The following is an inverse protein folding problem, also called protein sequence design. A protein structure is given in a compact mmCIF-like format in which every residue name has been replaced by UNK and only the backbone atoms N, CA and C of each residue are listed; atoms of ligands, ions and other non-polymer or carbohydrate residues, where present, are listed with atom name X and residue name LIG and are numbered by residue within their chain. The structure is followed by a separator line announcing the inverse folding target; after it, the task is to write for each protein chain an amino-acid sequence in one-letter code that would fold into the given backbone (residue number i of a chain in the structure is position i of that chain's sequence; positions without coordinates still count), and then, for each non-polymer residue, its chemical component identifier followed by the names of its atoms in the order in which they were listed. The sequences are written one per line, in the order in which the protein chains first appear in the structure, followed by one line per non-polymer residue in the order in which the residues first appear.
data_IF_920471095498
#
_entry.id   IF_920471095498
#
_cell.length_a   1.000
_cell.length_b   1.000
_cell.length_c   1.000
_cell.angle_alpha   90.00
_cell.angle_beta   90.00
_cell.angle_gamma   90.00
#
_symmetry.space_group_name_H-M   'P 1'
#
loop_
_entity.id
_entity.type
_entity.pdbx_description
1 polymer ?
#
# COMPACT_ATOMS: atom_id res chain seq x y z
N UNK A 1 -22.06 3.59 -7.23
CA UNK A 1 -20.95 3.88 -7.72
C UNK A 1 -20.63 4.79 -7.50
N UNK A 2 -19.54 4.82 -7.26
CA UNK A 2 -18.77 6.32 -7.07
C UNK A 2 -18.60 6.86 -8.76
N UNK A 3 -18.75 8.13 -9.18
CA UNK A 3 -18.33 8.64 -10.31
C UNK A 3 -16.78 8.18 -11.06
N UNK A 4 -16.16 8.27 -9.98
CA UNK A 4 -14.65 7.87 -10.55
C UNK A 4 -14.59 5.93 -10.69
N UNK A 5 -15.05 5.40 -10.10
CA UNK A 5 -15.92 3.98 -10.54
C UNK A 5 -16.65 3.65 -11.65
N UNK A 6 -17.44 4.01 -11.91
CA UNK A 6 -17.56 4.61 -13.66
C UNK A 6 -17.35 5.42 -14.64
N UNK A 7 -15.92 5.89 -14.15
CA UNK A 7 -15.10 6.56 -15.48
C UNK A 7 -14.07 5.66 -15.75
N UNK A 8 -13.43 5.21 -14.51
CA UNK A 8 -12.62 3.85 -14.63
C UNK A 8 -13.17 2.76 -15.25
N UNK A 9 -14.63 2.45 -15.44
CA UNK A 9 -14.90 1.23 -15.94
C UNK A 9 -15.07 1.05 -17.30
N UNK A 10 -15.51 2.57 -17.83
CA UNK A 10 -15.43 3.21 -19.37
C UNK A 10 -14.13 2.88 -19.65
N UNK A 11 -13.19 3.22 -19.07
CA UNK A 11 -11.90 3.77 -19.37
C UNK A 11 -11.15 2.41 -19.38
N UNK A 12 -10.94 1.19 -18.64
CA UNK A 12 -11.08 -0.10 -18.42
C UNK A 12 -11.61 -0.94 -19.75
N UNK A 13 -12.92 -0.64 -20.08
CA UNK A 13 -13.51 -1.06 -20.80
C UNK A 13 -12.75 -1.26 -22.52
N UNK A 14 -12.47 0.34 -22.84
CA UNK A 14 -11.79 0.96 -24.11
C UNK A 14 -10.38 0.21 -24.07
N UNK A 15 -9.72 0.08 -22.66
CA UNK A 15 -8.34 -0.29 -22.93
C UNK A 15 -8.41 -1.95 -23.22
N UNK A 16 -9.50 -2.76 -22.56
CA UNK A 16 -9.41 -4.15 -23.15
C UNK A 16 -9.77 -4.70 -24.47
N UNK A 17 -10.85 -3.58 -25.32
CA UNK A 17 -11.44 -3.66 -26.72
C UNK A 17 -9.74 -3.03 -27.81
N UNK A 18 -8.70 -2.59 -27.14
CA UNK A 18 -7.55 -2.44 -28.04
C UNK A 18 -7.20 -0.74 -27.83
N UNK A 19 -8.02 0.28 -27.42
CA UNK A 19 -7.48 1.55 -27.26
C UNK A 19 -6.13 1.67 -26.32
N UNK A 20 -5.12 1.70 -26.89
CA UNK A 20 -3.52 2.17 -26.07
C UNK A 20 -4.14 3.91 -25.13
N UNK A 21 -4.82 4.48 -25.91
CA UNK A 21 -4.82 6.16 -24.96
C UNK A 21 -5.52 6.01 -24.01
N UNK A 22 -6.68 4.74 -23.96
CA UNK A 22 -7.54 4.24 -22.56
C UNK A 22 -6.35 4.11 -21.46
N UNK A 23 -5.16 3.05 -21.65
CA UNK A 23 -4.10 2.76 -20.93
C UNK A 23 -3.75 3.68 -20.24
N UNK A 24 -3.58 4.93 -21.22
CA UNK A 24 -2.58 6.18 -20.23
C UNK A 24 -3.28 7.34 -19.23
N UNK A 25 -5.09 7.38 -19.51
CA UNK A 25 -5.84 7.66 -19.05
C UNK A 25 -6.13 6.65 -17.72
N UNK A 26 -6.02 5.72 -17.79
CA UNK A 26 -6.20 4.78 -16.71
C UNK A 26 -5.07 5.09 -15.93
N UNK A 27 -4.04 5.13 -16.03
CA UNK A 27 -2.60 5.14 -14.85
C UNK A 27 -3.29 6.52 -14.96
N UNK A 28 -2.75 7.87 -15.64
CA UNK A 28 -3.64 9.49 -15.18
C UNK A 28 -4.24 9.12 -13.97
N UNK A 29 -5.38 8.46 -13.88
CA UNK A 29 -6.48 8.27 -12.81
C UNK A 29 -6.16 7.86 -11.76
N UNK A 30 -5.09 6.64 -12.05
CA UNK A 30 -5.33 5.76 -10.57
C UNK A 30 -3.95 5.92 -10.12
N UNK A 31 -2.68 5.96 -10.83
CA UNK A 31 -1.44 6.25 -10.27
C UNK A 31 -0.68 6.52 -8.90
N UNK A 32 -1.51 7.98 -9.13
CA UNK A 32 -1.26 8.67 -7.60
C UNK A 32 -1.64 7.78 -6.56
N UNK A 33 -2.59 7.80 -6.86
CA UNK A 33 -3.50 6.84 -5.45
C UNK A 33 -2.66 5.29 -5.30
N UNK A 34 -2.58 4.59 -5.88
CA UNK A 34 -1.97 3.81 -6.10
C UNK A 34 -0.25 3.85 -5.36
N UNK A 35 0.23 4.77 -6.22
CA UNK A 35 1.58 5.09 -5.48
C UNK A 35 1.54 5.44 -4.33
N UNK A 36 0.44 6.50 -3.89
CA UNK A 36 0.81 6.49 -2.10
C UNK A 36 0.10 5.29 -1.62
N UNK A 37 -0.31 4.69 -1.81
CA UNK A 37 -1.01 3.43 -1.26
C UNK A 37 0.02 2.20 -0.84
N UNK A 38 0.91 2.32 -2.04
CA UNK A 38 2.17 1.11 -1.90
C UNK A 38 3.66 1.99 -0.89
N UNK A 39 3.42 3.80 -1.50
CA UNK A 39 4.53 3.91 -0.42
C UNK A 39 3.84 4.14 1.01
N UNK A 40 2.77 3.70 1.51
CA UNK A 40 1.95 4.25 3.04
C UNK A 40 2.64 2.99 3.59
N UNK A 41 2.96 1.49 2.67
CA UNK A 41 2.94 0.02 2.90
C UNK A 41 4.07 -0.30 2.94
N UNK A 42 5.30 0.42 1.85
CA UNK A 42 6.67 0.37 2.19
C UNK A 42 7.49 1.54 3.03
N UNK A 43 7.37 2.48 2.98
CA UNK A 43 7.63 3.64 3.59
C UNK A 43 9.03 4.61 2.33
N UNK A 44 9.79 3.73 1.51
CA UNK A 44 10.49 3.75 0.35
C UNK A 44 10.10 4.52 -0.39
N UNK A 45 10.25 5.89 -0.88
CA UNK A 45 8.94 6.57 -2.11
C UNK A 45 10.19 5.90 -3.27
N UNK A 46 11.21 5.59 -3.62
CA UNK A 46 11.75 5.12 -5.18
C UNK A 46 11.09 3.69 -4.98
N UNK A 47 11.03 2.62 -3.95
CA UNK A 47 10.28 1.32 -4.06
C UNK A 47 9.13 1.33 -4.18
N UNK A 48 8.44 2.27 -3.51
CA UNK A 48 7.19 2.35 -4.01
C UNK A 48 6.74 3.00 -5.55
N UNK A 49 8.01 3.61 -6.06
CA UNK A 49 7.58 4.15 -7.82
C UNK A 49 8.12 2.69 -8.56
N UNK A 50 8.60 1.96 -8.17
CA UNK A 50 9.00 0.92 -8.80
C UNK A 50 7.81 -0.31 -8.99
N UNK A 51 7.46 -0.19 -7.74
CA UNK A 51 6.06 -1.27 -7.14
C UNK A 51 4.90 -0.62 -8.04
N UNK A 52 4.88 0.27 -8.56
CA UNK A 52 3.57 1.16 -8.99
C UNK A 52 3.65 0.44 -10.90
N UNK A 53 5.28 1.06 -10.96
CA UNK A 53 5.60 0.35 -12.36
C UNK A 53 5.07 -0.80 -12.87
N UNK A 54 5.86 -1.96 -11.53
CA UNK A 54 5.53 -3.60 -11.94
C UNK A 54 4.10 -3.41 -12.27
N UNK A 55 3.67 -3.09 -10.91
CA UNK A 55 1.39 -3.42 -10.70
C UNK A 55 0.85 -2.82 -12.36
N UNK A 56 1.26 -1.68 -12.72
CA UNK A 56 1.03 -1.15 -14.22
C UNK A 56 1.01 -2.24 -14.94
N UNK A 57 2.43 -2.99 -14.88
CA UNK A 57 2.58 -3.96 -16.26
C UNK A 57 1.99 -5.12 -16.13
N UNK A 58 1.70 -5.56 -14.57
CA UNK A 58 0.66 -7.12 -14.32
C UNK A 58 -0.41 -6.37 -14.93
N UNK A 59 -0.92 -4.90 -14.56
CA UNK A 59 -2.58 -4.84 -15.05
C UNK A 59 -2.19 -5.15 -16.71
N UNK A 60 -1.38 -4.78 -17.20
CA UNK A 60 -1.73 -4.57 -18.94
C UNK A 60 -1.57 -5.91 -19.08
N UNK A 61 -0.87 -6.78 -18.76
CA UNK A 61 -0.64 -8.24 -18.83
C UNK A 61 -2.15 -9.32 -18.72
N UNK A 62 -2.34 -8.46 -17.73
CA UNK A 62 -3.61 -9.46 -17.02
C UNK A 62 -4.67 -9.03 -17.51
N UNK A 63 -4.74 -7.95 -18.22
CA UNK A 63 -5.88 -7.40 -19.06
C UNK A 63 -6.90 -8.12 -19.72
N UNK A 64 -6.88 -9.09 -20.14
CA UNK A 64 -7.54 -10.16 -20.51
C UNK A 64 -8.28 -10.78 -19.68
N UNK A 65 -8.05 -10.95 -19.00
CA UNK A 65 -8.43 -12.00 -17.31
C UNK A 65 -9.36 -10.62 -16.77
N UNK A 66 -9.65 -9.59 -17.26
CA UNK A 66 -10.37 -8.75 -16.36
C UNK A 66 -11.90 -8.81 -16.90
N UNK A 67 -13.04 -8.82 -15.89
CA UNK A 67 -14.01 -9.24 -15.73
C UNK A 67 -15.10 -8.21 -16.43
N UNK A 68 -15.29 -7.90 -18.11
CA UNK A 68 -15.76 -6.40 -17.95
C UNK A 68 -17.19 -5.89 -17.50
N UNK A 69 -17.44 -5.02 -17.26
CA UNK A 69 -18.14 -4.56 -16.13
C UNK A 69 -18.18 -4.41 -14.59
N UNK A 70 -16.98 -4.83 -14.32
CA UNK A 70 -16.37 -5.03 -13.03
C UNK A 70 -16.00 -3.68 -12.72
N UNK A 71 -15.86 -3.20 -11.39
CA UNK A 71 -15.04 -1.99 -10.71
C UNK A 71 -13.73 -2.41 -10.90
N UNK A 72 -13.00 -1.04 -11.92
CA UNK A 72 -11.20 -1.91 -11.91
C UNK A 72 -10.55 -1.74 -10.57
N UNK A 73 -11.17 -0.91 -9.75
CA UNK A 73 -10.10 -0.20 -8.75
C UNK A 73 -10.02 -1.46 -7.71
N UNK A 74 -10.76 -2.18 -6.92
CA UNK A 74 -10.39 -3.21 -6.31
C UNK A 74 -9.37 -4.36 -6.92
N UNK A 75 -9.42 -4.04 -8.31
CA UNK A 75 -8.51 -5.22 -8.93
C UNK A 75 -7.41 -4.79 -9.20
N UNK A 76 -7.13 -3.16 -9.43
CA UNK A 76 -5.44 -3.11 -9.66
C UNK A 76 -5.35 -2.84 -8.23
N UNK A 77 -5.67 -2.44 -7.03
CA UNK A 77 -5.69 -2.53 -5.83
C UNK A 77 -5.32 -3.90 -5.69
N UNK A 78 -5.79 -5.09 -5.96
CA UNK A 78 -5.26 -6.22 -5.36
C UNK A 78 -4.31 -6.73 -6.48
N UNK A 79 -3.75 -6.30 -7.60
CA UNK A 79 -2.62 -6.44 -8.03
C UNK A 79 -1.48 -5.54 -7.40
N UNK A 80 -1.43 -4.23 -6.90
CA UNK A 80 -0.68 -3.40 -6.40
C UNK A 80 -0.26 -4.36 -4.79
N UNK A 81 -1.35 -4.35 -3.76
CA UNK A 81 -0.92 -5.32 -3.10
C UNK A 81 -0.49 -6.70 -3.30
N UNK A 82 -0.68 -7.56 -4.06
CA UNK A 82 0.14 -8.85 -4.58
C UNK A 82 1.70 -8.54 -4.87
N UNK A 83 1.93 -7.46 -5.61
CA UNK A 83 3.52 -6.57 -6.32
C UNK A 83 3.81 -6.55 -4.53
N UNK A 84 3.72 -5.80 -3.91
CA UNK A 84 4.15 -5.28 -2.27
C UNK A 84 4.60 -6.78 -1.64
N UNK A 85 3.36 -7.63 -1.82
CA UNK A 85 3.44 -8.91 -1.15
C UNK A 85 4.41 -9.10 -1.42
N UNK A 86 5.36 -9.77 -2.75
CA UNK A 86 6.17 -10.15 -3.59
C UNK A 86 7.39 -9.30 -3.32
N UNK A 87 7.49 -7.96 -3.01
CA UNK A 87 8.60 -7.34 -2.47
C UNK A 87 9.05 -7.34 -1.45
N UNK A 88 8.06 -8.14 -0.09
CA UNK A 88 8.13 -7.96 1.11
C UNK A 88 9.03 -9.69 1.34
N UNK A 89 8.48 -10.25 0.91
CA UNK A 89 8.87 -11.64 0.54
C UNK A 89 10.26 -11.98 -0.26
N UNK A 90 10.59 -11.08 -1.18
CA UNK A 90 12.15 -11.09 -1.58
C UNK A 90 12.87 -10.45 -0.57
N UNK A 91 12.52 -9.23 -0.12
CA UNK A 91 13.24 -8.79 1.01
C UNK A 91 13.94 -9.51 2.05
N UNK A 92 12.73 -10.57 2.46
CA UNK A 92 12.63 -11.45 3.75
C UNK A 92 14.04 -12.46 3.09
N UNK A 93 14.28 -12.59 2.24
CA UNK A 93 14.59 -14.02 1.55
C UNK A 93 16.23 -13.41 1.58
N UNK A 94 16.24 -12.34 0.89
CA UNK A 94 17.50 -11.97 0.91
C UNK A 94 18.28 -11.52 2.25
N UNK A 95 17.22 -10.64 2.86
CA UNK A 95 18.08 -11.10 4.52
C UNK A 95 17.68 -11.92 4.97
N UNK A 96 17.12 -13.29 5.16
CA UNK A 96 18.07 -14.81 5.85
C UNK A 96 19.20 -15.33 4.89
N UNK A 97 19.55 -14.83 3.54
CA UNK A 97 20.63 -15.54 3.39
C UNK A 97 21.68 -14.76 3.67
N UNK A 98 21.78 -13.32 3.98
CA UNK A 98 22.75 -12.38 4.25
C UNK A 98 23.29 -12.96 5.69
N UNK A 99 21.97 -13.22 6.51
CA UNK A 99 22.70 -14.27 7.93
C UNK A 99 22.95 -15.34 7.99
N UNK A 100 22.88 -16.19 7.08
CA UNK A 100 23.22 -17.70 7.12
C UNK A 100 24.70 -17.67 6.54
N UNK A 101 25.21 -16.43 5.58
CA UNK A 101 26.29 -16.45 5.57
C UNK A 101 27.15 -16.40 6.68
N UNK A 102 26.41 -14.89 7.34
CA UNK A 102 27.76 -14.64 8.49
C UNK A 102 26.81 -14.06 9.91
N UNK A 103 27.09 -15.22 10.89
CA UNK A 103 26.49 -14.90 12.20
C UNK A 103 25.08 -14.95 12.61
N UNK A 104 24.61 -15.56 13.55
CA UNK A 104 23.53 -15.28 14.88
C UNK A 104 22.12 -14.85 14.33
N UNK A 105 21.21 -15.55 13.81
CA UNK A 105 19.61 -15.04 13.74
C UNK A 105 19.48 -15.34 15.22
N UNK A 106 18.72 -14.43 15.34
CA UNK A 106 18.11 -14.28 16.91
C UNK A 106 16.48 -14.09 16.32
N UNK A 107 15.56 -14.29 16.20
CA UNK A 107 13.85 -14.39 16.75
C UNK A 107 13.11 -14.88 15.40
N UNK A 108 12.16 -15.21 15.74
CA UNK A 108 11.17 -15.10 14.08
C UNK A 108 10.22 -14.37 14.89
N UNK A 109 9.95 -13.58 14.22
CA UNK A 109 8.95 -12.12 13.85
C UNK A 109 7.88 -12.96 12.61
N UNK A 110 6.59 -12.96 13.75
CA UNK A 110 5.51 -13.11 13.11
C UNK A 110 5.21 -11.06 13.43
N UNK A 111 5.54 -10.74 11.90
CA UNK A 111 5.37 -9.03 11.78
C UNK A 111 5.64 -8.75 10.57
N UNK A 112 4.82 -8.33 9.58
CA UNK A 112 5.32 -7.53 8.56
C UNK A 112 5.65 -6.22 8.82
N UNK A 113 6.77 -5.94 10.20
CA UNK A 113 7.23 -4.62 10.14
C UNK A 113 8.42 -4.12 9.46
N UNK A 114 8.26 -3.56 8.30
CA UNK A 114 9.20 -3.11 7.37
C UNK A 114 9.72 -2.00 8.66
N UNK A 115 11.06 -2.44 8.97
CA UNK A 115 12.42 -1.40 9.63
C UNK A 115 12.42 -0.78 8.50
N UNK A 116 11.69 0.50 8.64
CA UNK A 116 12.59 1.76 7.21
C UNK A 116 13.68 2.24 8.18
N UNK A 117 14.47 1.60 7.30
CA UNK A 117 16.51 2.14 7.35
C UNK A 117 16.07 3.66 6.89
N UNK A 118 17.01 4.69 7.59
CA UNK A 118 16.90 5.44 7.91
C UNK A 118 17.40 5.99 6.30
N UNK A 119 16.37 6.83 5.43
CA UNK A 119 16.94 7.84 4.64
C UNK A 119 16.24 8.86 4.45
N UNK A 120 16.43 9.61 5.12
CA UNK A 120 15.62 11.08 5.52
C UNK A 120 16.33 11.70 3.77
N UNK A 121 14.97 12.00 2.97
CA UNK A 121 15.38 12.68 1.50
C UNK A 121 14.45 14.09 2.30
N UNK A 122 15.14 15.28 1.55
CA UNK A 122 15.07 16.68 2.23
C UNK A 122 14.08 16.86 1.32
N UNK A 123 12.69 17.37 1.32
CA UNK A 123 12.34 18.38 0.19
C UNK A 123 10.39 18.53 0.33
N UNK A 124 10.58 19.74 0.74
CA UNK A 124 9.33 20.40 0.72
C UNK A 124 8.33 20.45 1.76
N UNK A 125 7.79 21.67 1.56
CA UNK A 125 7.07 22.21 2.80
C UNK A 125 5.68 21.96 2.97
N UNK A 126 4.92 20.79 3.04
CA UNK A 126 4.03 19.76 3.85
C UNK A 126 4.41 19.03 4.62
N UNK A 127 6.12 19.36 5.14
CA UNK A 127 6.79 17.77 5.16
C UNK A 127 6.57 17.36 6.72
N UNK A 128 6.47 18.69 8.05
CA UNK A 128 6.57 17.75 9.35
C UNK A 128 4.95 17.27 9.39
N UNK A 129 4.58 17.37 9.68
CA UNK A 129 2.96 17.03 9.85
C UNK A 129 2.41 15.31 8.74
N UNK A 130 2.93 15.38 7.31
CA UNK A 130 3.11 14.11 6.63
C UNK A 130 4.62 13.46 7.21
N UNK A 131 5.37 13.93 7.67
CA UNK A 131 6.57 12.77 8.24
C UNK A 131 6.43 12.36 9.63
N UNK A 132 5.49 13.29 10.48
CA UNK A 132 5.40 12.66 11.49
C UNK A 132 3.76 11.25 11.17
N UNK A 133 2.87 11.36 10.48
CA UNK A 133 1.96 11.02 10.40
C UNK A 133 2.61 9.47 9.30
N UNK A 134 3.47 9.43 8.72
CA UNK A 134 4.44 8.45 7.76
C UNK A 134 5.13 7.89 9.42
N UNK A 135 5.75 8.62 10.24
CA UNK A 135 6.49 7.86 10.97
C UNK A 135 5.30 7.10 12.07
N UNK A 136 4.68 7.76 12.36
CA UNK A 136 3.42 6.73 13.21
C UNK A 136 2.64 5.91 12.73
N UNK A 137 2.45 6.00 10.83
CA UNK A 137 2.00 4.65 10.41
C UNK A 137 2.68 3.51 10.06
N UNK A 138 4.40 3.56 10.30
CA UNK A 138 5.48 2.65 10.56
C UNK A 138 5.45 2.12 11.71
N UNK A 139 4.71 2.51 13.06
CA UNK A 139 4.81 1.64 14.34
C UNK A 139 3.77 1.30 14.19
N UNK A 140 2.32 1.09 13.14
CA UNK A 140 1.59 0.13 13.10
C UNK A 140 2.04 -1.52 12.88
N UNK A 141 1.49 -2.79 13.44
CA UNK A 141 1.78 -3.67 12.47
C UNK A 141 1.28 -3.46 11.33
N UNK A 142 1.57 -4.14 10.22
CA UNK A 142 1.86 -4.22 8.84
C UNK A 142 0.03 -4.15 8.48
N UNK A 143 -0.83 -5.28 9.01
CA UNK A 143 -1.79 -5.42 8.56
C UNK A 143 -2.84 -4.52 8.86
N UNK A 144 -2.60 -3.98 10.21
CA UNK A 144 -3.47 -2.55 11.11
C UNK A 144 -3.01 -1.47 10.04
N UNK A 145 -1.67 -1.36 9.82
CA UNK A 145 -1.36 0.11 8.68
C UNK A 145 -1.83 -0.47 7.66
N UNK A 146 -1.92 -1.31 6.48
CA UNK A 146 -2.79 -1.86 5.58
C UNK A 146 -4.46 -1.77 5.87
N UNK A 147 -5.47 -1.92 6.91
CA UNK A 147 -6.60 -1.42 6.62
C UNK A 147 -6.89 -0.45 7.05
N UNK A 148 -6.00 0.05 7.59
CA UNK A 148 -6.63 2.34 7.88
C UNK A 148 -6.40 2.45 6.48
N UNK A 149 -5.17 2.25 5.68
CA UNK A 149 -5.07 3.04 4.66
C UNK A 149 -5.77 2.60 3.34
N UNK A 150 -5.96 1.70 3.28
CA UNK A 150 -7.22 1.63 2.04
C UNK A 150 -8.57 2.02 2.77
N UNK A 151 -9.48 2.02 3.93
CA UNK A 151 -10.31 2.25 4.83
C UNK A 151 -10.60 3.88 4.69
N UNK A 152 -9.39 4.10 5.59
CA UNK A 152 -9.41 5.96 6.04
C UNK A 152 -8.75 6.77 4.57
N UNK A 153 -7.84 6.40 4.51
CA UNK A 153 -7.01 7.43 2.99
C UNK A 153 -7.25 6.92 1.89
N UNK A 154 -7.83 5.59 1.51
CA UNK A 154 -8.36 5.55 0.24
C UNK A 154 -9.99 5.08 -0.33
N UNK A 155 -10.81 5.19 1.44
CA UNK A 155 -11.92 5.53 1.26
C UNK A 155 -12.69 4.06 0.38
N UNK A 156 -11.83 2.48 0.87
CA UNK A 156 -12.60 1.75 0.69
C UNK A 156 -13.06 1.43 1.60
N UNK A 157 -14.52 0.61 1.09
CA UNK A 157 -15.20 -0.23 1.85
C UNK A 157 -14.48 -1.34 2.62
N UNK A 158 -14.90 -1.86 3.54
CA UNK A 158 -14.41 -3.23 4.17
C UNK A 158 -14.84 -4.09 3.62
N UNK A 159 -15.38 -4.37 2.52
CA UNK A 159 -15.67 -5.45 1.56
C UNK A 159 -14.63 -5.58 0.60
N UNK A 160 -14.29 -4.34 0.44
CA UNK A 160 -13.08 -3.61 -0.80
C UNK A 160 -11.69 -4.05 -0.51
N UNK A 161 -11.86 -3.69 0.66
CA UNK A 161 -9.95 -3.70 1.45
C UNK A 161 -10.29 -5.22 2.04
N UNK A 162 -11.35 -6.39 1.88
CA UNK A 162 -11.17 -7.27 2.23
C UNK A 162 -10.84 -8.29 0.80
N UNK A 163 -11.20 -7.81 -0.08
CA UNK A 163 -10.99 -8.44 -1.46
C UNK A 163 -9.60 -8.02 -1.99
N UNK A 164 -9.33 -7.10 -1.26
CA UNK A 164 -8.01 -6.65 -2.35
C UNK A 164 -6.68 -7.29 -1.21
N UNK A 165 -7.01 -7.60 0.13
CA UNK A 165 -6.26 -8.10 1.06
C UNK A 165 -6.66 -9.55 1.50
N UNK A 166 -7.31 -10.46 0.52
CA UNK A 166 -7.72 -11.41 0.69
C UNK A 166 -8.22 -12.29 2.29
N UNK A 167 -8.76 -11.16 3.27
CA UNK A 167 -9.24 -11.42 4.47
C UNK A 167 -10.76 -11.29 4.35
N UNK A 168 -11.29 -11.35 5.79
CA UNK A 168 -12.81 -10.52 5.85
C UNK A 168 -12.87 -9.46 6.35
N UNK A 169 -14.34 -8.82 5.70
CA UNK A 169 -14.72 -7.64 6.05
C UNK A 169 -14.39 -7.04 7.51
N UNK A 170 -14.49 -8.51 8.45
CA UNK A 170 -14.78 -8.30 9.86
C UNK A 170 -13.60 -7.52 10.31
N UNK A 171 -12.18 -8.85 9.97
CA UNK A 171 -11.43 -8.49 10.18
C UNK A 171 -10.86 -7.37 9.91
N UNK A 172 -10.74 -6.66 8.52
CA UNK A 172 -10.62 -5.45 7.85
C UNK A 172 -10.89 -4.39 9.30
N UNK A 173 -12.35 -4.20 9.37
CA UNK A 173 -12.94 -3.77 10.70
C UNK A 173 -12.20 -3.97 12.01
N UNK A 174 -11.87 -4.32 12.14
CA UNK A 174 -10.86 -5.19 13.63
C UNK A 174 -9.39 -4.25 13.41
N UNK A 175 -9.56 -4.54 12.35
CA UNK A 175 -7.83 -4.12 11.95
C UNK A 175 -7.43 -2.62 11.77
N UNK A 176 -8.14 -2.15 11.23
CA UNK A 176 -8.00 -0.78 11.27
C UNK A 176 -8.82 0.13 12.49
N UNK A 177 -9.87 -0.61 13.75
CA UNK A 177 -10.20 0.41 14.46
C UNK A 177 -9.30 0.13 15.58
N UNK A 178 -8.30 -1.19 15.26
CA UNK A 178 -7.20 -1.24 16.20
C UNK A 178 -6.02 -0.22 16.02
N UNK A 179 -5.65 -0.17 14.31
CA UNK A 179 -4.80 1.08 14.02
C UNK A 179 -4.63 1.87 14.52
N UNK A 180 -5.71 2.68 14.66
CA UNK A 180 -7.12 3.93 14.80
C UNK A 180 -7.01 4.46 16.48
N UNK A 181 -7.24 3.09 17.20
CA UNK A 181 -6.51 3.32 18.52
C UNK A 181 -5.15 3.97 18.92
N UNK A 182 -4.33 2.78 18.00
CA UNK A 182 -2.71 2.87 18.41
C UNK A 182 -2.46 4.28 18.19
N UNK A 183 -2.91 4.72 16.71
CA UNK A 183 -2.56 6.02 16.54
C UNK A 183 -2.91 6.77 17.05
N UNK A 184 -4.27 7.40 17.69
CA UNK A 184 -4.28 8.13 19.11
C UNK A 184 -3.73 8.29 19.99
N UNK A 185 -3.04 7.00 20.33
CA UNK A 185 -2.57 6.58 22.07
C UNK A 185 -0.98 7.28 21.61
N UNK A 186 -0.33 7.11 19.78
CA UNK A 186 1.25 7.39 19.23
C UNK A 186 1.02 9.64 19.43
N UNK A 187 -0.17 9.73 18.82
CA UNK A 187 -0.29 10.95 18.49
C UNK A 187 -0.42 11.53 19.77
N UNK A 188 -1.37 11.30 21.05
CA UNK A 188 -1.61 11.81 22.34
C UNK A 188 -0.86 12.34 23.10
N UNK A 189 0.82 10.76 23.43
CA UNK A 189 1.88 11.06 24.22
C UNK A 189 2.61 12.10 23.18
N UNK A 190 2.96 13.49 23.88
CA UNK A 190 3.75 15.18 23.84
C UNK A 190 5.09 13.79 23.61
N UNK A 191 5.92 14.48 22.72
CA UNK A 191 7.42 13.91 22.18
C UNK A 191 7.90 14.70 24.03
N UNK A 192 8.37 13.57 24.89
CA UNK A 192 9.09 14.28 25.85
C UNK A 192 10.26 14.63 24.93
N UNK A 193 10.67 15.51 24.82
CA UNK A 193 12.04 16.29 24.64
C UNK A 193 12.73 15.04 25.55
N UNK A 194 13.61 14.71 24.56
CA UNK A 194 15.27 14.53 25.18
C UNK A 194 16.18 16.14 25.77
N UNK A 195 15.82 16.74 26.80
CA UNK A 195 16.99 17.29 27.30
C UNK A 195 18.08 16.58 28.14
N UNK A 196 18.61 15.94 27.70
CA UNK A 196 20.19 15.72 28.73
C UNK A 196 21.55 15.96 27.78
#
# INVERSE_FOLDING_TARGET
MDAEAVEASEIMRRYCAGDQAAFHKLYRLLAPRILAYLWGLIGEKPTAEDLLQQTFLKVHEARASYVLGANPIPWIYTIAHRTFLDEVRRRKRIRVRLTKDGALATEPAADITGTAAETRSDSDDGGEAATATMAALERLPGNQREALILTKVHGRSHAEAAMITGTTPGAIKLRAHRAYVTLRQLMARPQEKKLA
#
